data_IF_770412008500
#
_entry.id   IF_770412008500
#
_cell.length_a   1.000
_cell.length_b   1.000
_cell.length_c   1.000
_cell.angle_alpha   90.00
_cell.angle_beta   90.00
_cell.angle_gamma   90.00
#
_symmetry.space_group_name_H-M   'P 1'
#
loop_
_entity.id
_entity.type
_entity.pdbx_description
1 polymer ?
#
# COMPACT_ATOMS: atom_id res chain seq x y z
N UNK A 1 -17.33 -6.85 -49.15
CA UNK A 1 -16.82 -6.21 -48.44
C UNK A 1 -17.53 -6.62 -46.92
N UNK A 2 -16.30 -7.11 -46.39
CA UNK A 2 -15.80 -7.98 -44.78
C UNK A 2 -15.58 -6.78 -43.86
N UNK A 3 -16.83 -6.37 -42.95
CA UNK A 3 -16.31 -5.76 -41.72
C UNK A 3 -15.37 -6.57 -41.00
N UNK A 4 -14.09 -6.14 -40.79
CA UNK A 4 -13.39 -6.84 -39.82
C UNK A 4 -13.68 -5.63 -38.20
N UNK A 5 -14.29 -6.67 -37.58
CA UNK A 5 -14.39 -6.32 -36.27
C UNK A 5 -13.32 -6.45 -35.38
N UNK A 6 -12.67 -5.64 -35.41
CA UNK A 6 -11.53 -5.80 -33.97
C UNK A 6 -11.61 -6.33 -32.90
N UNK A 7 -11.15 -7.70 -32.67
CA UNK A 7 -11.19 -8.19 -31.49
C UNK A 7 -10.71 -7.71 -29.93
N UNK A 8 -12.11 -7.94 -29.07
CA UNK A 8 -11.89 -7.55 -27.63
C UNK A 8 -11.45 -6.23 -26.81
N UNK A 9 -12.40 -5.08 -27.00
CA UNK A 9 -11.71 -4.35 -26.14
C UNK A 9 -11.41 -5.21 -24.36
N UNK A 10 -10.02 -5.76 -24.12
CA UNK A 10 -9.65 -5.71 -22.91
C UNK A 10 -9.74 -4.50 -22.30
N UNK A 11 -10.68 -4.25 -21.32
CA UNK A 11 -10.87 -3.44 -20.68
C UNK A 11 -9.39 -2.88 -19.68
N UNK A 12 -8.64 -1.44 -19.70
CA UNK A 12 -7.21 -1.80 -19.31
C UNK A 12 -7.41 -1.80 -17.86
N UNK A 13 -6.74 -3.01 -17.24
CA UNK A 13 -6.24 -3.18 -15.80
C UNK A 13 -6.45 -2.15 -15.20
N UNK A 14 -7.48 -2.45 -13.55
CA UNK A 14 -7.50 -0.94 -13.01
C UNK A 14 -6.30 -0.38 -12.50
N UNK A 15 -6.33 1.03 -12.59
CA UNK A 15 -4.68 1.34 -12.17
C UNK A 15 -4.51 1.75 -10.50
N UNK A 16 -5.57 1.51 -9.81
CA UNK A 16 -6.03 1.67 -8.60
C UNK A 16 -6.81 0.85 -7.79
N UNK A 17 -7.10 0.20 -7.00
CA UNK A 17 -7.48 -0.45 -5.92
C UNK A 17 -7.69 -0.01 -4.64
N UNK A 18 -9.29 0.40 -4.36
CA UNK A 18 -9.76 0.70 -2.90
C UNK A 18 -10.47 0.00 -2.10
N UNK A 19 -10.34 -0.36 -0.75
CA UNK A 19 -10.83 -1.18 0.30
C UNK A 19 -10.88 -0.27 1.38
N UNK A 20 -12.55 -0.45 1.99
CA UNK A 20 -12.85 0.36 3.42
C UNK A 20 -13.60 -0.95 4.07
N UNK A 21 -11.99 -1.43 5.75
CA UNK A 21 -12.87 -2.41 6.30
C UNK A 21 -12.38 -2.11 7.43
N UNK A 22 -13.04 -2.75 8.31
CA UNK A 22 -12.57 -2.77 9.79
C UNK A 22 -11.64 -4.20 10.16
N UNK A 23 -9.99 -3.68 9.94
CA UNK A 23 -9.15 -4.51 10.18
C UNK A 23 -9.56 -5.71 11.57
N UNK A 24 -8.69 -7.21 11.17
CA UNK A 24 -8.96 -7.86 12.45
C UNK A 24 -7.82 -8.80 11.72
N UNK A 25 -7.55 -10.05 12.90
CA UNK A 25 -7.30 -11.04 12.46
C UNK A 25 -6.20 -11.49 10.87
N UNK A 26 -7.80 -11.48 10.13
CA UNK A 26 -7.72 -12.37 8.49
C UNK A 26 -7.59 -10.90 7.71
N UNK A 27 -7.29 -9.98 7.99
CA UNK A 27 -7.54 -8.43 7.28
C UNK A 27 -6.09 -8.58 6.76
N UNK A 28 -5.10 -8.74 7.34
CA UNK A 28 -3.68 -8.91 6.49
C UNK A 28 -3.66 -9.96 5.61
N UNK A 29 -4.33 -11.20 5.57
CA UNK A 29 -3.72 -12.48 4.74
C UNK A 29 -4.96 -12.35 3.19
N UNK A 30 -6.27 -11.27 3.77
CA UNK A 30 -6.85 -11.03 2.30
C UNK A 30 -6.61 -9.94 1.83
N UNK A 31 -5.66 -8.79 2.48
CA UNK A 31 -5.28 -7.10 2.12
C UNK A 31 -4.00 -7.95 0.82
N UNK A 32 -3.04 -8.91 1.44
CA UNK A 32 -2.03 -9.65 0.72
C UNK A 32 -2.78 -9.98 -0.54
N UNK A 33 -3.45 -11.08 -0.23
CA UNK A 33 -3.99 -12.08 -1.57
C UNK A 33 -4.58 -11.01 -2.86
N UNK A 34 -4.79 -9.62 -2.42
CA UNK A 34 -5.69 -8.81 -3.11
C UNK A 34 -4.60 -8.08 -3.64
N UNK A 35 -3.53 -7.89 -3.14
CA UNK A 35 -1.91 -7.26 -3.21
C UNK A 35 -1.52 -7.63 -4.41
N UNK A 36 -1.06 -9.13 -4.01
CA UNK A 36 -0.38 -10.25 -5.42
C UNK A 36 -0.92 -10.19 -6.28
N UNK A 37 -2.55 -10.21 -6.45
CA UNK A 37 -3.76 -10.65 -7.77
C UNK A 37 -3.49 -9.25 -8.51
N UNK A 38 -3.18 -7.62 -7.94
CA UNK A 38 -2.94 -6.72 -8.43
C UNK A 38 -1.90 -6.42 -9.06
N UNK A 39 -0.82 -6.62 -8.27
CA UNK A 39 0.48 -6.36 -8.95
C UNK A 39 0.69 -7.47 -9.60
N UNK A 40 0.27 -8.81 -10.22
CA UNK A 40 0.58 -9.83 -11.27
C UNK A 40 -0.57 -8.93 -12.52
N UNK A 41 -1.52 -8.35 -12.32
CA UNK A 41 -2.26 -7.47 -13.14
C UNK A 41 -1.86 -6.32 -13.83
N UNK A 42 -0.58 -5.77 -12.82
CA UNK A 42 0.09 -4.66 -13.05
C UNK A 42 1.59 -5.13 -14.01
N UNK A 43 2.09 -6.14 -13.68
CA UNK A 43 3.60 -6.49 -14.33
C UNK A 43 4.36 -6.35 -13.62
N UNK A 44 4.03 -6.21 -12.16
CA UNK A 44 5.14 -5.58 -10.74
C UNK A 44 5.21 -6.82 -9.89
N UNK A 45 5.31 -8.29 -10.09
CA UNK A 45 5.41 -9.60 -9.98
C UNK A 45 6.67 -9.48 -9.00
N UNK A 46 7.45 -8.63 -9.10
CA UNK A 46 9.21 -8.38 -8.33
C UNK A 46 8.72 -8.14 -7.35
N UNK A 47 7.78 -7.18 -7.04
CA UNK A 47 7.37 -6.16 -5.82
C UNK A 47 6.52 -6.66 -4.69
N UNK A 48 5.74 -8.18 -5.09
CA UNK A 48 4.86 -8.97 -4.41
C UNK A 48 5.29 -9.30 -2.78
N UNK A 49 6.70 -9.86 -2.13
CA UNK A 49 7.14 -10.09 -1.02
C UNK A 49 7.39 -8.69 -0.27
N UNK A 50 7.90 -7.48 -0.75
CA UNK A 50 8.30 -5.80 -0.32
C UNK A 50 6.43 -5.24 0.14
N UNK A 51 5.87 -5.75 -0.76
CA UNK A 51 4.30 -5.33 -0.72
C UNK A 51 4.06 -5.88 0.64
N UNK A 52 3.56 -7.00 0.22
CA UNK A 52 3.24 -8.19 0.82
C UNK A 52 3.51 -7.69 2.81
N UNK A 53 4.91 -7.62 2.46
CA UNK A 53 5.45 -7.37 3.70
C UNK A 53 4.88 -5.67 4.82
N UNK A 54 5.17 -5.10 3.90
CA UNK A 54 4.75 -3.72 4.27
C UNK A 54 3.34 -3.33 4.54
N UNK A 55 2.32 -3.87 3.52
CA UNK A 55 1.02 -4.22 4.21
C UNK A 55 0.69 -4.25 5.61
N UNK A 56 1.41 -5.74 5.25
CA UNK A 56 0.78 -6.89 6.55
C UNK A 56 1.38 -5.72 8.10
N UNK A 57 2.43 -5.06 8.32
CA UNK A 57 3.07 -4.20 9.13
C UNK A 57 1.86 -2.97 8.91
N UNK A 58 1.35 -2.06 8.06
CA UNK A 58 0.33 -0.95 8.23
C UNK A 58 -0.64 -1.84 9.21
N UNK A 59 -1.36 -2.91 8.62
CA UNK A 59 -2.48 -3.47 9.08
C UNK A 59 -2.19 -3.53 10.31
N UNK A 60 -1.53 -4.37 11.07
CA UNK A 60 -1.21 -4.70 12.20
C UNK A 60 -1.10 -3.67 12.89
N UNK A 61 -0.25 -2.55 12.27
CA UNK A 61 -0.65 -1.11 13.67
C UNK A 61 -2.05 -0.92 13.55
N UNK A 62 -2.73 -0.60 12.34
CA UNK A 62 -4.51 -0.59 12.25
C UNK A 62 -4.95 -1.19 13.55
N UNK A 63 -4.78 -2.23 13.26
CA UNK A 63 -5.40 -3.40 15.03
C UNK A 63 -4.75 -2.86 15.89
N UNK A 64 -3.47 -2.79 16.30
CA UNK A 64 -3.29 -2.28 17.33
C UNK A 64 -3.19 -1.16 17.72
N UNK A 65 -3.57 0.08 17.23
CA UNK A 65 -3.53 1.64 17.49
C UNK A 65 -4.85 1.97 17.27
N UNK A 66 -5.46 1.87 16.49
CA UNK A 66 -7.17 2.46 16.16
C UNK A 66 -8.06 1.84 16.79
N UNK A 67 -8.72 2.49 17.74
CA UNK A 67 -9.67 2.20 18.36
C UNK A 67 -10.94 1.28 17.52
N UNK A 68 -11.27 1.74 16.68
CA UNK A 68 -12.55 1.23 15.75
C UNK A 68 -11.95 0.41 15.26
N UNK A 69 -10.51 -0.14 14.83
CA UNK A 69 -9.97 -0.50 13.28
C UNK A 69 -10.46 -0.33 12.69
N UNK A 70 -10.63 0.67 12.26
CA UNK A 70 -11.75 1.07 10.89
C UNK A 70 -10.06 1.95 9.64
N UNK A 71 -10.08 1.11 8.64
CA UNK A 71 -9.29 1.66 7.67
C UNK A 71 -10.22 1.49 6.12
N UNK A 72 -8.64 2.66 5.58
CA UNK A 72 -9.20 2.37 4.28
C UNK A 72 -7.88 1.89 3.35
N UNK A 73 -7.70 0.97 2.89
CA UNK A 73 -6.45 0.56 1.84
C UNK A 73 -6.83 1.07 0.82
N UNK A 74 -5.31 2.26 0.09
CA UNK A 74 -5.57 2.40 -1.56
C UNK A 74 -3.83 1.85 -2.19
N UNK A 75 -4.43 0.79 -2.99
CA UNK A 75 -3.63 0.43 -3.89
C UNK A 75 -3.51 1.85 -5.39
N UNK A 76 -2.16 2.03 -5.63
CA UNK A 76 -1.94 2.72 -6.82
C UNK A 76 -1.28 2.20 -7.69
N UNK A 77 -1.11 2.33 -9.15
CA UNK A 77 -0.06 1.97 -9.84
C UNK A 77 0.38 3.03 -10.29
N UNK A 78 1.74 3.28 -10.06
CA UNK A 78 2.60 4.05 -10.48
C UNK A 78 3.29 3.81 -11.50
N UNK A 79 4.15 5.14 -12.50
CA UNK A 79 5.21 4.65 -13.89
C UNK A 79 6.03 3.59 -13.60
N UNK A 80 6.41 3.63 -11.83
CA UNK A 80 7.79 2.75 -12.21
C UNK A 80 7.68 1.75 -10.57
N UNK A 81 6.24 1.63 -10.41
CA UNK A 81 5.74 0.68 -9.14
C UNK A 81 4.77 0.58 -8.23
N UNK A 82 4.08 0.63 -7.49
CA UNK A 82 2.83 0.44 -6.75
C UNK A 82 3.16 1.89 -5.72
N UNK A 83 2.39 2.51 -5.09
CA UNK A 83 1.65 3.10 -4.10
C UNK A 83 1.02 2.95 -3.37
N UNK A 84 1.02 2.42 -1.83
CA UNK A 84 0.00 1.60 -0.99
C UNK A 84 -0.25 2.87 0.05
N UNK A 85 -1.38 3.23 0.30
CA UNK A 85 -1.93 4.14 1.27
C UNK A 85 -2.55 3.47 2.31
N UNK A 86 -2.54 3.41 3.59
CA UNK A 86 -3.61 3.19 4.55
C UNK A 86 -4.40 4.53 5.66
N UNK A 87 -5.13 4.60 5.33
CA UNK A 87 -6.00 6.39 5.86
C UNK A 87 -6.66 5.23 6.82
N UNK A 88 -6.60 6.13 8.47
CA UNK A 88 -7.41 5.80 9.40
C UNK A 88 -7.57 6.93 10.64
N UNK A 89 -8.59 6.66 11.43
CA UNK A 89 -9.68 7.88 11.73
C UNK A 89 -10.44 8.82 10.76
N UNK A 90 -11.57 8.69 11.31
CA UNK A 90 -12.82 9.37 11.08
C UNK A 90 -13.19 10.44 11.99
N UNK A 91 -13.22 11.74 12.03
CA UNK A 91 -14.53 12.55 12.61
C UNK A 91 -14.54 13.20 13.47
N UNK A 92 -13.87 12.78 14.41
CA UNK A 92 -13.37 13.28 15.99
C UNK A 92 -12.06 14.41 15.75
N UNK A 93 -11.97 15.50 16.41
CA UNK A 93 -11.29 15.78 16.34
C UNK A 93 -10.46 15.09 17.71
N UNK A 94 -9.76 13.95 17.52
CA UNK A 94 -8.82 13.57 18.46
C UNK A 94 -7.82 14.39 18.56
N UNK A 95 -7.30 14.92 19.42
CA UNK A 95 -5.70 15.67 19.76
C UNK A 95 -4.66 15.00 18.85
N UNK A 96 -3.94 15.32 17.70
CA UNK A 96 -3.07 14.29 17.15
C UNK A 96 -2.02 13.56 17.44
N UNK A 97 -1.87 12.56 17.73
CA UNK A 97 -1.23 12.02 18.26
C UNK A 97 0.19 12.27 17.75
N UNK A 98 0.99 13.20 18.91
CA UNK A 98 2.07 13.93 18.60
C UNK A 98 3.12 12.64 17.88
N UNK A 99 3.98 13.29 17.26
CA UNK A 99 4.85 12.47 16.45
C UNK A 99 5.17 11.51 17.46
N UNK A 100 5.95 12.20 18.14
CA UNK A 100 6.85 10.76 19.17
C UNK A 100 5.70 9.78 19.74
N UNK A 101 4.47 9.60 19.44
CA UNK A 101 3.00 8.64 19.81
C UNK A 101 3.83 7.37 18.87
N UNK A 102 4.10 7.99 17.82
CA UNK A 102 4.24 6.83 16.48
C UNK A 102 6.04 5.94 16.67
N UNK A 103 6.49 6.84 17.48
CA UNK A 103 7.96 6.72 17.43
C UNK A 103 7.64 5.62 18.83
N UNK A 104 7.55 5.96 19.53
CA UNK A 104 7.50 5.35 20.76
C UNK A 104 6.97 4.20 21.56
N UNK A 105 5.96 3.42 20.63
CA UNK A 105 5.45 2.07 21.32
C UNK A 105 5.42 0.73 20.34
N UNK A 106 6.64 0.61 19.37
CA UNK A 106 6.90 -0.12 18.11
C UNK A 106 7.50 0.39 16.79
N UNK A 107 8.52 0.82 17.24
CA UNK A 107 10.07 1.11 16.18
C UNK A 107 10.13 -0.08 15.19
N UNK A 108 10.06 -1.19 16.02
CA UNK A 108 10.00 -2.54 14.46
C UNK A 108 9.19 -2.30 13.58
N UNK A 109 7.90 -2.18 13.45
CA UNK A 109 6.74 -1.83 12.41
C UNK A 109 7.27 -1.11 11.39
N UNK A 110 7.88 0.51 11.87
CA UNK A 110 8.63 1.08 11.10
C UNK A 110 10.07 1.15 10.38
N UNK A 111 10.81 0.37 11.07
CA UNK A 111 12.01 -0.01 10.80
C UNK A 111 11.69 -1.07 9.54
N UNK A 112 10.72 -1.81 9.86
CA UNK A 112 10.67 -2.95 9.11
C UNK A 112 10.29 -2.10 7.04
N UNK A 113 9.34 -1.17 7.44
CA UNK A 113 9.26 -0.41 6.30
C UNK A 113 10.64 0.59 5.43
N UNK A 114 11.57 0.72 6.57
CA UNK A 114 12.84 1.33 6.11
C UNK A 114 13.33 0.36 5.43
N UNK A 115 13.51 -0.74 5.92
CA UNK A 115 14.14 -1.62 5.23
C UNK A 115 13.77 -2.55 3.61
N UNK A 116 12.29 -2.70 3.29
CA UNK A 116 11.93 -2.94 2.63
C UNK A 116 11.01 -2.34 1.35
N UNK A 117 11.16 -1.24 1.74
CA UNK A 117 9.95 0.05 0.65
C UNK A 117 10.80 0.80 0.34
N UNK A 118 10.82 1.58 -1.55
CA UNK A 118 11.72 3.07 -1.48
C UNK A 118 11.20 4.11 -0.87
N UNK A 119 10.60 4.29 -0.32
CA UNK A 119 9.54 5.52 0.23
C UNK A 119 8.71 5.24 1.56
N UNK A 120 8.69 5.50 2.39
CA UNK A 120 7.49 5.53 3.41
C UNK A 120 7.39 7.22 4.05
N UNK A 121 5.80 7.10 4.64
CA UNK A 121 5.64 8.47 5.15
C UNK A 121 4.56 8.54 6.07
N UNK A 122 4.04 9.38 6.46
CA UNK A 122 2.57 10.02 7.07
C UNK A 122 2.33 10.92 6.74
N UNK A 123 0.83 11.13 6.26
CA UNK A 123 0.28 12.52 5.83
C UNK A 123 -0.66 12.66 6.53
N UNK A 124 -1.32 14.23 7.28
CA UNK A 124 -2.62 14.21 7.74
C UNK A 124 -4.00 13.80 6.56
N UNK A 125 -5.07 13.21 7.18
CA UNK A 125 -5.99 12.94 6.33
C UNK A 125 -7.36 13.90 6.27
N UNK A 126 -7.93 14.21 5.22
CA UNK A 126 -9.39 14.85 5.66
C UNK A 126 -10.07 14.41 6.08
N UNK A 127 -10.56 15.72 7.50
CA UNK A 127 -11.31 15.29 8.49
C UNK A 127 -10.86 14.63 9.83
N UNK A 128 -9.17 14.78 10.34
CA UNK A 128 -8.51 14.59 11.56
C UNK A 128 -8.17 13.43 11.39
N UNK A 129 -7.79 12.45 10.11
CA UNK A 129 -7.28 10.95 10.38
C UNK A 129 -5.80 10.98 9.51
N UNK A 130 -5.13 10.05 9.77
CA UNK A 130 -4.00 9.83 9.73
C UNK A 130 -3.60 8.72 8.04
N UNK A 131 -2.87 9.36 7.01
CA UNK A 131 -2.54 8.12 6.13
C UNK A 131 -1.14 7.97 6.54
N UNK A 132 -0.81 6.39 6.08
CA UNK A 132 0.61 5.82 6.60
C UNK A 132 0.73 5.52 4.81
N UNK A 133 1.48 5.43 4.51
CA UNK A 133 2.01 5.14 2.64
C UNK A 133 3.16 4.96 2.59
N UNK A 134 3.41 3.85 1.76
CA UNK A 134 4.86 3.91 1.46
C UNK A 134 4.83 3.14 -0.36
N UNK A 135 5.99 3.72 -0.90
CA UNK A 135 5.89 2.98 -2.44
C UNK A 135 7.21 2.02 -2.56
N UNK A 136 6.98 1.61 -3.33
CA UNK A 136 7.38 0.42 -4.06
C UNK A 136 8.27 0.17 -5.52
N UNK A 137 9.49 0.34 -5.81
CA UNK A 137 9.73 0.57 -7.04
C UNK A 137 10.04 -0.55 -7.92
N UNK A 138 10.07 -1.02 -8.92
CA UNK A 138 10.43 -1.88 -9.80
C UNK A 138 11.43 -1.31 -10.23
N UNK A 139 12.76 -2.01 -9.97
CA UNK A 139 13.85 -1.93 -10.48
C UNK A 139 13.92 -2.02 -11.86
N UNK A 140 14.20 -1.77 -12.76
CA UNK A 140 14.43 -2.17 -13.84
C UNK A 140 16.27 -2.78 -13.63
N UNK A 141 15.95 -3.76 -13.58
CA UNK A 141 17.55 -4.45 -13.31
C UNK A 141 18.95 -4.54 -14.49
N UNK A 142 18.72 -3.25 -15.37
CA UNK A 142 19.17 -3.25 -16.21
C UNK A 142 19.93 -1.96 -16.09
N UNK A 143 20.22 -1.44 -14.85
CA UNK A 143 21.40 -0.06 -14.00
C UNK A 143 22.35 -1.06 -13.59
N UNK A 144 22.65 -1.88 -13.58
CA UNK A 144 24.19 -2.15 -13.09
C UNK A 144 25.04 -2.01 -14.35
N UNK A 145 25.95 -0.74 -13.74
CA UNK A 145 27.03 -0.06 -14.43
C UNK A 145 28.17 -1.22 -14.68
N UNK A 146 28.31 -1.49 -16.19
CA UNK A 146 29.05 -2.48 -16.68
C UNK A 146 31.11 -1.88 -16.39
N UNK A 147 31.39 -1.83 -15.21
CA UNK A 147 32.72 -1.28 -15.07
C UNK A 147 33.30 -2.88 -15.72
N UNK A 148 33.90 -1.98 -16.74
CA UNK A 148 34.95 -2.54 -17.72
C UNK A 148 36.76 -2.56 -16.87
#
# INVERSE_FOLDING_TARGET
MNEYFPSTLASPAPTQYRLTLTAGTHSAHHIRSIARSLLEDWDLETLTDAVELAVTELIANVVRHVPDRRCTVLMLKQRAGVRVEVKYGHGQLLPAPAESQLESESGRGLFLLDAVVDKWGVSPASGGGKTVWFECNATSDWDAPLTS
#
